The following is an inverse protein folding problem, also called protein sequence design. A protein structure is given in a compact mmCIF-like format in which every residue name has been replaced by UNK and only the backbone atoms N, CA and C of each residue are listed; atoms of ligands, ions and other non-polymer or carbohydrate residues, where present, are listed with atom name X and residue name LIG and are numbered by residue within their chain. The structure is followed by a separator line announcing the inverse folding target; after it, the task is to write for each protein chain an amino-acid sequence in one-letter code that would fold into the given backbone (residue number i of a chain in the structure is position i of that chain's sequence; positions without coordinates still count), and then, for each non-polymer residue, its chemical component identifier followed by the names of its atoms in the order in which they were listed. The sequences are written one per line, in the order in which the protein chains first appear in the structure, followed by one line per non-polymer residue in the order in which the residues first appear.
data_IF_448302795236
#
_entry.id   IF_448302795236
#
_cell.length_a   1.000
_cell.length_b   1.000
_cell.length_c   1.000
_cell.angle_alpha   90.00
_cell.angle_beta   90.00
_cell.angle_gamma   90.00
#
_symmetry.space_group_name_H-M   'P 1'
#
loop_
_entity.id
_entity.type
_entity.pdbx_description
1 polymer ?
#
# COMPACT_ATOMS: atom_id res chain seq x y z
N UNK A 1 -27.58 -18.45 4.91
CA UNK A 1 -26.61 -17.31 5.40
C UNK A 1 -26.10 -16.20 4.61
N UNK A 2 -26.01 -16.22 3.28
CA UNK A 2 -25.75 -14.53 2.61
C UNK A 2 -26.64 -13.96 2.08
N UNK A 3 -27.91 -14.68 1.84
CA UNK A 3 -29.38 -14.19 1.66
C UNK A 3 -29.57 -13.37 3.01
N UNK A 4 -29.32 -13.29 3.87
CA UNK A 4 -30.01 -12.35 5.06
C UNK A 4 -29.53 -11.47 5.42
N UNK A 5 -28.25 -11.51 4.81
CA UNK A 5 -27.35 -9.85 5.08
C UNK A 5 -27.62 -8.71 3.87
N UNK A 6 -28.49 -9.22 2.76
CA UNK A 6 -28.96 -8.61 2.02
C UNK A 6 -30.45 -8.14 2.23
N UNK A 7 -30.93 -8.68 2.93
CA UNK A 7 -32.58 -8.33 3.05
C UNK A 7 -32.97 -7.47 4.38
N UNK A 8 -32.05 -7.48 5.11
CA UNK A 8 -31.55 -6.29 6.39
C UNK A 8 -31.66 -4.77 6.20
N UNK A 9 -33.15 -4.53 6.51
CA UNK A 9 -33.20 -3.40 6.80
C UNK A 9 -32.01 -2.10 7.18
N UNK A 10 -31.59 -0.64 6.21
CA UNK A 10 -30.82 -0.32 7.14
C UNK A 10 -31.20 0.76 8.29
N UNK A 11 -30.97 0.42 9.42
CA UNK A 11 -31.28 1.15 10.73
C UNK A 11 -31.24 2.40 10.13
N UNK A 12 -32.40 3.03 11.33
CA UNK A 12 -32.09 4.71 11.17
C UNK A 12 -30.78 5.20 11.59
N UNK A 13 -30.43 6.08 10.73
CA UNK A 13 -29.44 6.77 11.12
C UNK A 13 -29.51 7.08 12.81
N UNK A 14 -28.63 7.37 13.71
CA UNK A 14 -28.49 8.02 14.99
C UNK A 14 -28.47 9.14 14.98
N UNK A 15 -29.44 9.86 15.95
CA UNK A 15 -29.72 10.86 15.95
C UNK A 15 -28.38 12.09 15.48
N UNK A 16 -27.71 11.90 15.89
CA UNK A 16 -26.12 12.80 16.26
C UNK A 16 -25.37 12.67 14.95
N UNK A 17 -25.90 12.00 13.90
CA UNK A 17 -24.56 11.81 12.71
C UNK A 17 -24.69 12.88 12.07
N UNK A 18 -25.14 13.97 11.78
CA UNK A 18 -25.54 14.92 11.27
C UNK A 18 -24.06 15.80 10.89
N UNK A 19 -23.21 15.93 11.75
CA UNK A 19 -22.03 16.14 12.20
C UNK A 19 -20.53 15.73 11.88
N UNK A 20 -20.68 13.98 11.44
CA UNK A 20 -20.02 12.86 11.44
C UNK A 20 -18.90 12.97 10.34
N UNK A 21 -19.49 13.47 9.04
CA UNK A 21 -18.58 13.90 7.68
C UNK A 21 -18.24 15.63 7.41
N UNK A 22 -17.00 15.58 7.62
CA UNK A 22 -16.72 16.58 7.03
C UNK A 22 -16.78 17.16 5.97
N UNK A 23 -17.22 17.67 5.67
CA UNK A 23 -18.01 18.76 4.22
C UNK A 23 -16.68 18.33 3.38
N UNK A 24 -16.19 17.60 2.49
CA UNK A 24 -14.84 17.25 2.03
C UNK A 24 -14.35 18.42 1.23
N UNK A 25 -13.51 19.35 1.72
CA UNK A 25 -12.72 20.53 1.76
C UNK A 25 -12.46 20.27 0.12
N UNK A 26 -12.83 20.84 -0.45
CA UNK A 26 -12.44 20.50 -2.16
C UNK A 26 -11.02 21.28 -2.69
N UNK A 27 -9.78 20.67 -1.26
CA UNK A 27 -8.44 21.28 -1.15
C UNK A 27 -7.73 20.39 -1.52
N UNK A 28 -7.87 19.16 -2.23
CA UNK A 28 -6.59 18.10 -2.84
C UNK A 28 -5.93 19.33 -3.70
N UNK A 29 -4.68 20.00 -2.79
CA UNK A 29 -3.53 20.54 -3.45
C UNK A 29 -2.61 19.45 -4.04
N UNK A 30 -2.94 19.68 -5.34
CA UNK A 30 -2.20 18.62 -6.53
C UNK A 30 -1.05 19.13 -6.10
N UNK A 31 -0.03 18.18 -5.30
CA UNK A 31 1.41 18.72 -4.63
C UNK A 31 1.66 17.54 -6.17
N UNK A 32 2.44 18.52 -7.16
CA UNK A 32 3.35 17.71 -7.85
C UNK A 32 4.23 17.07 -7.41
N UNK A 33 4.66 15.50 -7.83
CA UNK A 33 5.50 14.90 -7.11
C UNK A 33 7.07 15.23 -7.03
N UNK A 34 6.85 15.51 -5.59
CA UNK A 34 8.40 16.42 -5.47
C UNK A 34 9.37 14.64 -5.93
N UNK A 35 10.13 15.43 -6.70
CA UNK A 35 11.13 14.25 -7.28
C UNK A 35 12.22 14.16 -5.93
N UNK A 36 11.90 13.71 -5.13
CA UNK A 36 12.99 13.66 -3.93
C UNK A 36 14.20 12.63 -4.98
N UNK A 37 15.46 12.98 -5.35
CA UNK A 37 16.49 12.11 -6.17
C UNK A 37 16.93 11.38 -5.22
N UNK A 38 16.31 10.38 -4.56
CA UNK A 38 17.08 9.02 -4.32
C UNK A 38 16.42 8.00 -4.44
N UNK A 39 15.89 7.16 -5.99
CA UNK A 39 16.10 5.85 -5.51
C UNK A 39 16.99 5.48 -6.33
N UNK A 40 17.72 4.42 -5.21
CA UNK A 40 19.34 4.13 -5.62
C UNK A 40 19.67 2.91 -6.75
N UNK A 41 20.05 3.64 -7.06
CA UNK A 41 20.81 2.85 -9.04
C UNK A 41 20.96 1.38 -8.79
N UNK A 42 21.23 0.67 -7.92
CA UNK A 42 21.15 -0.77 -7.62
C UNK A 42 20.47 -1.37 -7.58
N UNK A 43 20.26 -2.32 -8.66
CA UNK A 43 18.99 -3.64 -8.79
C UNK A 43 19.08 -4.38 -7.94
N UNK A 44 18.15 -4.68 -7.77
CA UNK A 44 18.34 -5.93 -6.29
C UNK A 44 18.77 -7.07 -7.02
N UNK A 45 19.65 -8.07 -6.48
CA UNK A 45 20.77 -8.74 -6.77
C UNK A 45 18.69 -10.43 -6.79
N UNK A 46 18.30 -10.51 -7.70
CA UNK A 46 17.16 -11.28 -7.94
C UNK A 46 17.45 -12.72 -8.50
N UNK A 47 17.26 -13.55 -7.52
CA UNK A 47 17.30 -15.36 -8.46
C UNK A 47 16.11 -15.12 -8.93
N UNK A 48 16.06 -14.76 -10.30
CA UNK A 48 14.70 -15.51 -11.18
C UNK A 48 14.07 -16.87 -10.93
N UNK A 49 12.49 -16.71 -10.45
CA UNK A 49 11.95 -18.34 -10.03
C UNK A 49 11.75 -18.84 -11.75
N UNK A 50 11.25 -19.70 -11.77
CA UNK A 50 10.54 -20.37 -13.00
C UNK A 50 9.09 -19.86 -12.86
N UNK A 51 8.56 -19.10 -13.93
CA UNK A 51 7.37 -18.89 -14.42
C UNK A 51 6.44 -19.75 -14.98
N UNK A 52 4.84 -19.86 -14.60
CA UNK A 52 4.02 -20.67 -15.13
C UNK A 52 3.75 -20.25 -16.35
N UNK A 53 3.62 -20.94 -17.45
CA UNK A 53 3.74 -20.78 -19.04
C UNK A 53 2.95 -19.50 -19.39
N UNK A 54 1.84 -18.54 -18.98
CA UNK A 54 1.51 -17.90 -19.43
C UNK A 54 1.86 -16.23 -19.03
N UNK A 55 3.06 -16.48 -18.09
CA UNK A 55 3.98 -14.89 -17.82
C UNK A 55 5.38 -15.62 -18.35
N UNK A 56 5.68 -14.14 -18.47
CA UNK A 56 7.19 -13.96 -18.95
C UNK A 56 7.58 -12.66 -18.58
N UNK A 57 9.44 -12.92 -18.29
CA UNK A 57 10.03 -11.61 -17.79
C UNK A 57 10.22 -10.46 -18.72
N UNK A 58 9.97 -9.80 -18.82
CA UNK A 58 10.64 -8.10 -19.40
C UNK A 58 11.57 -7.74 -18.44
N UNK A 59 12.19 -6.33 -19.19
CA UNK A 59 13.51 -5.83 -18.55
C UNK A 59 13.42 -4.48 -18.69
N UNK A 60 13.25 -3.86 -17.64
CA UNK A 60 12.96 -2.08 -17.55
C UNK A 60 14.50 -1.12 -17.52
N UNK A 61 15.59 -2.18 -17.17
CA UNK A 61 17.15 -1.09 -17.57
C UNK A 61 17.87 -2.30 -18.54
N UNK A 62 19.05 -1.71 -18.45
CA UNK A 62 20.31 -2.21 -19.44
C UNK A 62 20.82 -3.33 -18.71
N UNK A 63 21.39 -4.53 -19.39
CA UNK A 63 21.97 -5.35 -19.02
C UNK A 63 20.78 -6.85 -17.93
N UNK A 64 19.67 -6.74 -18.02
CA UNK A 64 18.65 -7.40 -17.52
C UNK A 64 18.58 -7.01 -16.11
N UNK A 65 18.49 -5.47 -15.77
CA UNK A 65 18.26 -5.16 -14.69
C UNK A 65 16.72 -4.86 -13.97
N UNK A 66 16.18 -4.99 -13.58
CA UNK A 66 15.07 -4.79 -12.97
C UNK A 66 13.82 -5.65 -14.07
N UNK A 67 13.62 -6.76 -13.42
CA UNK A 67 12.57 -7.75 -13.47
C UNK A 67 11.64 -7.45 -13.45
N UNK A 68 10.41 -7.65 -14.58
CA UNK A 68 9.08 -7.05 -14.33
C UNK A 68 8.52 -8.51 -15.25
N UNK A 69 7.52 -9.41 -14.62
CA UNK A 69 6.82 -10.27 -14.81
C UNK A 69 5.49 -9.63 -16.06
N UNK A 70 5.53 -9.88 -16.97
CA UNK A 70 4.27 -9.54 -17.37
C UNK A 70 3.69 -10.61 -18.39
N UNK A 71 2.32 -10.50 -19.06
CA UNK A 71 1.53 -11.80 -19.45
C UNK A 71 2.38 -12.66 -20.75
N UNK A 72 2.67 -13.32 -21.15
CA UNK A 72 3.39 -13.78 -22.20
C UNK A 72 2.60 -13.53 -23.93
N UNK A 73 0.65 -13.52 -23.87
CA UNK A 73 0.46 -13.69 -24.63
C UNK A 73 -0.08 -12.23 -25.27
N UNK A 74 0.24 -11.14 -24.63
CA UNK A 74 0.80 -10.07 -25.25
C UNK A 74 1.52 -9.41 -26.82
N UNK A 75 0.43 -9.00 -27.67
CA UNK A 75 1.24 -8.74 -28.97
C UNK A 75 2.28 -7.85 -28.65
N UNK A 76 3.05 -7.71 -29.61
CA UNK A 76 4.77 -7.34 -29.11
C UNK A 76 4.70 -5.73 -29.43
N UNK A 77 3.37 -5.54 -29.81
CA UNK A 77 3.45 -3.52 -30.21
C UNK A 77 2.39 -2.99 -28.32
N UNK A 78 1.88 -3.95 -27.73
CA UNK A 78 1.06 -4.35 -26.18
C UNK A 78 2.23 -4.39 -25.29
N UNK A 79 3.00 -5.38 -25.91
CA UNK A 79 4.45 -5.55 -25.05
C UNK A 79 5.43 -3.82 -24.77
N UNK A 80 5.53 -3.72 -25.94
CA UNK A 80 6.60 -2.51 -26.31
C UNK A 80 5.76 -1.39 -25.55
N UNK A 81 4.38 -1.24 -25.53
CA UNK A 81 3.88 0.07 -24.97
C UNK A 81 3.59 0.18 -23.58
N UNK A 82 3.38 -1.28 -23.15
CA UNK A 82 3.60 -1.72 -21.46
C UNK A 82 4.91 -1.32 -21.14
N UNK A 83 6.24 -2.17 -21.22
CA UNK A 83 7.21 -1.61 -21.24
C UNK A 83 7.66 -0.16 -21.29
N UNK A 84 6.99 0.63 -21.69
CA UNK A 84 7.51 2.42 -22.42
C UNK A 84 6.47 3.08 -21.13
N UNK A 85 5.53 2.68 -20.55
CA UNK A 85 4.89 3.21 -19.40
C UNK A 85 5.74 2.84 -18.26
N UNK A 86 5.87 1.53 -17.76
CA UNK A 86 6.62 1.21 -16.86
C UNK A 86 8.03 1.83 -16.66
N UNK A 87 8.60 2.16 -17.76
CA UNK A 87 9.61 2.78 -17.64
C UNK A 87 9.72 4.29 -17.37
N UNK A 88 8.83 4.58 -17.98
CA UNK A 88 8.33 5.89 -17.11
C UNK A 88 7.82 6.32 -15.99
N UNK A 89 6.96 5.32 -15.57
CA UNK A 89 6.69 5.07 -14.12
C UNK A 89 7.16 4.26 -13.14
N UNK A 90 8.86 4.03 -13.23
CA UNK A 90 9.86 3.25 -12.51
C UNK A 90 9.66 3.56 -11.10
N UNK A 91 9.33 5.00 -10.47
CA UNK A 91 9.20 5.33 -9.27
C UNK A 91 8.19 5.16 -7.88
N UNK A 92 7.00 4.75 -8.80
CA UNK A 92 6.10 4.18 -8.81
C UNK A 92 5.98 2.18 -8.62
N UNK A 93 6.65 1.82 -8.71
CA UNK A 93 7.28 0.43 -8.42
C UNK A 93 8.18 0.26 -7.37
N UNK A 94 7.83 -0.24 -6.20
CA UNK A 94 8.56 -0.62 -4.98
C UNK A 94 9.56 -1.73 -5.39
N UNK A 95 10.97 -1.68 -5.41
CA UNK A 95 12.10 -3.01 -5.66
C UNK A 95 12.24 -3.64 -4.16
N UNK A 96 12.56 -2.67 -3.36
CA UNK A 96 12.76 -2.49 -1.74
C UNK A 96 11.84 -2.33 -1.20
N UNK A 97 12.01 -2.84 0.37
CA UNK A 97 10.87 -2.46 1.24
C UNK A 97 11.07 -0.39 1.13
N UNK A 98 12.01 -0.50 1.13
CA UNK A 98 12.22 1.29 1.75
C UNK A 98 12.20 1.71 0.69
N UNK A 99 11.82 1.24 -1.11
CA UNK A 99 10.98 1.96 -1.84
C UNK A 99 10.00 2.23 -1.93
N UNK A 100 8.95 1.74 -0.77
CA UNK A 100 7.45 1.54 -0.60
C UNK A 100 7.21 3.00 0.03
N UNK A 101 7.03 4.22 0.20
CA UNK A 101 6.23 5.24 0.12
C UNK A 101 5.39 5.46 0.73
N UNK A 102 4.43 5.41 1.86
CA UNK A 102 4.20 4.89 2.72
C UNK A 102 2.97 6.59 2.51
N UNK A 103 1.85 6.60 2.45
CA UNK A 103 0.60 7.95 2.33
C UNK A 103 1.30 8.74 3.44
N UNK A 104 1.71 9.84 2.96
CA UNK A 104 2.09 10.96 3.57
C UNK A 104 0.82 11.69 4.47
N UNK A 105 0.86 11.50 5.95
CA UNK A 105 0.03 12.03 7.04
C UNK A 105 -0.21 13.28 6.54
N UNK A 106 0.12 13.94 5.88
CA UNK A 106 -0.23 15.28 5.39
C UNK A 106 -1.22 15.38 4.60
N UNK A 107 -1.29 14.42 3.38
CA UNK A 107 -1.98 14.05 2.57
C UNK A 107 -3.66 13.72 3.01
N UNK A 108 -3.64 12.65 4.22
CA UNK A 108 -4.65 11.60 4.78
C UNK A 108 -4.31 11.36 6.62
N UNK A 109 -4.25 12.23 7.06
CA UNK A 109 -5.09 11.98 8.62
C UNK A 109 -6.24 11.81 8.89
N UNK A 110 -6.47 10.75 9.94
CA UNK A 110 -7.89 10.60 10.54
C UNK A 110 -7.20 10.91 11.96
N UNK A 111 -8.19 12.41 11.97
CA UNK A 111 -8.45 13.15 13.02
C UNK A 111 -9.28 11.89 14.36
N UNK A 112 -8.78 11.88 15.15
CA UNK A 112 -10.07 10.23 16.38
C UNK A 112 -10.45 11.91 17.13
N UNK A 113 -11.65 12.38 17.52
CA UNK A 113 -11.92 12.95 18.11
C UNK A 113 -12.07 12.66 19.51
N UNK A 114 -11.72 13.32 20.39
CA UNK A 114 -11.88 12.87 21.96
C UNK A 114 -13.23 13.99 23.15
N UNK A 115 -13.68 13.38 23.32
CA UNK A 115 -14.66 14.54 24.44
C UNK A 115 -13.60 15.44 25.12
N UNK A 116 -13.85 16.59 25.47
CA UNK A 116 -13.18 17.67 25.92
C UNK A 116 -12.60 17.32 27.65
N UNK A 117 -12.96 16.56 28.33
CA UNK A 117 -12.66 16.14 29.84
C UNK A 117 -11.89 14.54 29.63
N UNK A 118 -11.91 14.05 28.96
CA UNK A 118 -11.29 12.91 28.38
C UNK A 118 -9.51 13.14 28.65
N UNK A 119 -9.58 11.97 30.03
CA UNK A 119 -8.27 11.99 30.64
C UNK A 119 -7.33 10.51 29.82
N UNK A 120 -6.14 10.74 29.25
CA UNK A 120 -5.77 9.43 28.74
C UNK A 120 -5.78 8.10 29.60
N UNK A 121 -5.64 7.29 29.54
CA UNK A 121 -5.78 5.69 30.39
C UNK A 121 -4.40 5.36 29.92
N UNK A 122 -3.65 4.90 30.80
CA UNK A 122 -2.87 3.47 30.46
C UNK A 122 -3.25 2.33 31.41
N UNK A 123 -3.51 1.30 30.35
CA UNK A 123 -2.97 0.17 30.65
C UNK A 123 -2.08 -0.92 31.01
N UNK A 124 -1.84 -1.86 32.17
CA UNK A 124 -0.99 -2.63 32.22
C UNK A 124 -0.96 -3.43 31.04
N UNK A 125 0.52 -3.80 30.22
CA UNK A 125 0.52 -4.83 29.06
C UNK A 125 0.32 -6.47 29.40
N UNK A 126 -0.65 -6.91 28.65
CA UNK A 126 -0.88 -8.26 28.84
C UNK A 126 -0.38 -8.82 28.85
N UNK A 127 0.27 -10.39 29.69
CA UNK A 127 1.14 -11.18 29.43
C UNK A 127 0.65 -12.00 28.08
N UNK A 128 1.99 -12.05 27.28
CA UNK A 128 1.79 -13.06 26.02
C UNK A 128 1.90 -14.12 26.35
N UNK A 129 1.76 -15.12 25.47
CA UNK A 129 2.18 -16.41 25.57
C UNK A 129 3.74 -16.83 25.09
N UNK A 130 4.61 -17.69 25.86
CA UNK A 130 5.81 -17.23 24.80
C UNK A 130 6.15 -17.93 23.69
N UNK A 131 5.22 -19.02 23.54
CA UNK A 131 5.38 -19.88 22.31
C UNK A 131 5.00 -18.95 20.86
N UNK A 132 4.46 -18.03 20.52
CA UNK A 132 3.95 -17.32 19.66
C UNK A 132 4.67 -15.79 20.14
N UNK A 133 5.55 -15.66 20.86
CA UNK A 133 6.48 -14.10 21.34
C UNK A 133 7.51 -13.72 19.97
N UNK A 134 7.90 -14.88 19.78
CA UNK A 134 8.50 -15.03 18.21
C UNK A 134 8.24 -14.66 17.40
N UNK A 135 7.15 -14.90 17.16
CA UNK A 135 6.34 -14.44 16.13
C UNK A 135 6.24 -13.54 15.93
N UNK A 136 5.10 -13.48 17.04
CA UNK A 136 5.02 -11.46 17.19
C UNK A 136 6.02 -10.24 17.13
N UNK A 137 7.33 -11.01 17.76
CA UNK A 137 8.46 -9.72 17.80
C UNK A 137 8.88 -10.03 15.55
N UNK A 138 9.00 -10.73 15.31
CA UNK A 138 9.26 -10.88 13.47
C UNK A 138 8.26 -10.04 13.13
N UNK A 139 7.05 -9.81 13.53
CA UNK A 139 6.20 -9.48 12.52
C UNK A 139 6.17 -7.69 12.64
N UNK A 140 6.37 -7.26 14.05
CA UNK A 140 6.50 -5.82 14.97
C UNK A 140 7.73 -5.26 13.93
N UNK A 141 8.85 -6.22 13.88
CA UNK A 141 10.50 -5.70 13.22
C UNK A 141 9.81 -5.55 11.70
N UNK A 142 8.95 -6.14 11.46
CA UNK A 142 8.83 -6.19 9.94
C UNK A 142 8.19 -4.54 9.66
N UNK A 143 7.68 -3.68 10.39
CA UNK A 143 6.77 -2.65 10.58
C UNK A 143 7.62 -1.30 11.12
N UNK A 144 8.85 -1.73 11.33
CA UNK A 144 9.78 -1.08 11.95
C UNK A 144 10.85 -0.70 11.06
#
# INVERSE_FOLDING_TARGET
ILEALINSDPSPPFPNQKDYFPEAHKDLKVIEPKEDKSSNDEPPEVELKDLPPHLEYAFLGDNNKWPVIIAKYLSVDEKSALIKVLKSQKQAIAWKLTDIKGIDPEFCSHKIFLEEDYAPKVQSQRRVNLKIHDVIKKEVEKTS
#
